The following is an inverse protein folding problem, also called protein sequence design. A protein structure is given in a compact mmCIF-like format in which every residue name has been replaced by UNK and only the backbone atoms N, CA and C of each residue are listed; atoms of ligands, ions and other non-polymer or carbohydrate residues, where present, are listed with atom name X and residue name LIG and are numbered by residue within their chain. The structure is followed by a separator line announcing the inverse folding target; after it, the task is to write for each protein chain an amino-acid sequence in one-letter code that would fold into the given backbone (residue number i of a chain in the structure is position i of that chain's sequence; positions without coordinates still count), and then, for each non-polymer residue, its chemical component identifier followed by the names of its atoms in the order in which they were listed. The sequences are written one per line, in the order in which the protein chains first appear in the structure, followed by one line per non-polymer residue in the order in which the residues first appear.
data_IF_813295757934
#
_entry.id   IF_813295757934
#
_cell.length_a   1.000
_cell.length_b   1.000
_cell.length_c   1.000
_cell.angle_alpha   90.00
_cell.angle_beta   90.00
_cell.angle_gamma   90.00
#
_symmetry.space_group_name_H-M   'P 1'
#
loop_
_entity.id
_entity.type
_entity.pdbx_description
1 polymer ?
#
# COMPACT_ATOMS: atom_id res chain seq x y z
N UNK A 1 17.59 -4.58 2.28
CA UNK A 1 17.01 -3.31 1.63
C UNK A 1 15.59 -4.32 0.89
N UNK A 2 14.55 -3.07 1.48
CA UNK A 2 13.25 -3.61 0.55
C UNK A 2 13.06 -3.18 -0.85
N UNK A 3 12.65 -3.49 -1.70
CA UNK A 3 12.48 -3.51 -3.31
C UNK A 3 11.62 -2.77 -3.14
N UNK A 4 10.95 -1.98 -2.22
CA UNK A 4 10.26 -1.27 -2.52
C UNK A 4 10.33 0.34 -1.60
N UNK A 5 10.32 1.63 -2.80
CA UNK A 5 10.47 2.50 -2.08
C UNK A 5 9.28 3.52 -1.82
N UNK A 6 9.25 4.81 -0.93
CA UNK A 6 8.23 5.35 -1.22
C UNK A 6 8.48 6.62 -1.85
N UNK A 7 8.16 6.94 -3.33
CA UNK A 7 8.60 8.08 -4.02
C UNK A 7 7.89 9.26 -4.23
N UNK A 8 6.72 9.79 -3.45
CA UNK A 8 6.09 10.93 -2.99
C UNK A 8 5.17 10.25 -1.63
N UNK A 9 5.00 11.66 -1.02
CA UNK A 9 3.78 11.76 -0.29
C UNK A 9 2.85 13.14 -0.06
N UNK A 10 1.81 13.16 0.26
CA UNK A 10 0.74 14.28 0.39
C UNK A 10 0.35 14.26 2.07
N UNK A 11 0.33 15.07 2.56
CA UNK A 11 -0.31 15.58 3.53
C UNK A 11 -1.53 16.49 3.19
N UNK A 12 -2.79 16.41 3.55
CA UNK A 12 -3.99 17.06 3.47
C UNK A 12 -4.58 17.27 4.51
N UNK A 13 -5.58 18.55 4.57
CA UNK A 13 -6.47 18.27 6.40
C UNK A 13 -7.34 17.19 5.98
N UNK A 14 -7.47 16.13 6.94
CA UNK A 14 -8.09 14.81 6.75
C UNK A 14 -7.72 13.98 6.05
N UNK A 15 -6.57 13.93 5.18
CA UNK A 15 -6.16 12.68 4.47
C UNK A 15 -4.88 12.75 4.41
N UNK A 16 -4.33 11.41 4.38
CA UNK A 16 -2.81 11.01 3.80
C UNK A 16 -2.52 10.01 3.04
N UNK A 17 -1.66 10.43 2.00
CA UNK A 17 -1.45 9.85 0.75
C UNK A 17 -0.03 9.19 0.36
N UNK A 18 0.48 8.18 0.40
CA UNK A 18 1.65 7.92 0.03
C UNK A 18 1.94 6.61 -1.44
N UNK A 19 2.70 6.91 -1.68
CA UNK A 19 2.87 6.40 -3.15
C UNK A 19 4.46 5.31 -3.14
N UNK A 20 4.32 3.96 -3.48
CA UNK A 20 5.64 3.68 -3.27
C UNK A 20 5.40 2.96 -4.50
N UNK A 21 6.94 2.83 -4.79
CA UNK A 21 7.63 2.20 -6.26
C UNK A 21 8.00 0.84 -5.90
N UNK A 22 8.40 -0.17 -6.96
CA UNK A 22 9.22 -1.36 -6.75
C UNK A 22 10.37 -0.43 -7.93
N UNK A 23 11.78 -1.15 -6.87
CA UNK A 23 12.82 -1.05 -7.90
C UNK A 23 13.08 -0.98 -9.25
N UNK A 24 12.58 -2.69 -9.38
CA UNK A 24 13.05 -3.07 -10.55
C UNK A 24 11.88 -2.84 -11.89
N UNK A 25 10.17 -3.05 -11.25
CA UNK A 25 9.42 -3.25 -12.20
C UNK A 25 8.36 -2.31 -12.54
N UNK A 26 8.67 -0.94 -11.86
CA UNK A 26 7.82 0.59 -12.18
C UNK A 26 6.07 0.16 -12.10
N UNK A 27 5.90 -0.80 -10.78
CA UNK A 27 5.15 -0.70 -10.00
C UNK A 27 4.69 -0.05 -9.05
N UNK A 28 3.37 0.27 -8.84
CA UNK A 28 3.50 1.26 -8.07
C UNK A 28 1.90 1.03 -7.50
N UNK A 29 2.60 1.06 -5.65
CA UNK A 29 1.60 0.81 -5.24
C UNK A 29 0.79 2.12 -4.18
N UNK A 30 -0.31 2.29 -3.46
CA UNK A 30 -0.81 3.42 -3.36
C UNK A 30 -1.34 3.24 -1.68
N UNK A 31 -0.96 3.96 -0.59
CA UNK A 31 -1.17 4.27 0.79
C UNK A 31 -2.59 5.52 0.62
N UNK A 32 -3.64 5.07 1.00
CA UNK A 32 -4.44 6.27 1.33
C UNK A 32 -5.11 5.95 2.86
N UNK A 33 -4.73 7.43 3.55
CA UNK A 33 -5.83 7.48 5.07
C UNK A 33 -6.27 7.97 5.24
N UNK A 34 -7.40 8.14 5.99
CA UNK A 34 -8.14 9.18 6.76
C UNK A 34 -8.76 8.76 7.91
N UNK A 35 -8.80 9.54 9.18
CA UNK A 35 -9.41 8.95 9.93
C UNK A 35 -8.97 7.68 11.04
N UNK A 36 -7.11 7.58 10.80
CA UNK A 36 -6.89 6.53 11.61
C UNK A 36 -7.21 4.94 10.84
N UNK A 37 -7.57 5.11 9.48
CA UNK A 37 -8.22 4.07 8.50
C UNK A 37 -7.78 3.98 7.50
N UNK A 38 -6.55 3.32 7.08
CA UNK A 38 -6.36 2.87 5.64
C UNK A 38 -6.56 2.15 4.74
N UNK A 39 -6.48 2.41 3.28
CA UNK A 39 -6.64 1.63 2.44
C UNK A 39 -5.09 1.43 1.76
N UNK A 40 -5.25 -0.02 1.15
CA UNK A 40 -3.65 -0.17 0.42
C UNK A 40 -4.38 -0.93 -1.28
N UNK A 41 -3.77 0.02 -2.06
CA UNK A 41 -3.94 -0.53 -3.48
C UNK A 41 -2.94 -0.85 -3.97
N UNK A 42 -3.18 -1.77 -4.64
CA UNK A 42 -2.06 -2.69 -5.79
C UNK A 42 -0.93 -3.26 -5.03
N UNK A 43 -1.18 -3.85 -3.74
CA UNK A 43 -0.29 -4.32 -2.85
C UNK A 43 1.01 -5.45 -3.93
N UNK A 44 2.28 -5.06 -3.56
CA UNK A 44 3.14 -6.18 -4.06
C UNK A 44 3.49 -7.34 -3.20
N UNK A 45 3.88 -8.39 -3.27
CA UNK A 45 3.93 -9.64 -2.10
C UNK A 45 4.77 -9.15 -1.16
N UNK A 46 5.74 -8.35 -0.90
CA UNK A 46 6.63 -7.90 -0.31
C UNK A 46 5.80 -6.85 0.74
N UNK A 47 5.07 -7.30 1.78
CA UNK A 47 3.42 -6.34 2.51
C UNK A 47 4.61 -6.09 4.02
N UNK A 48 5.55 -6.38 4.10
CA UNK A 48 6.30 -5.96 5.56
C UNK A 48 6.33 -4.00 5.80
N UNK A 49 6.89 -3.75 4.37
CA UNK A 49 6.98 -2.41 3.96
C UNK A 49 5.29 -1.57 4.46
N UNK A 50 4.54 -1.84 3.96
CA UNK A 50 2.85 -1.45 3.96
C UNK A 50 2.29 -1.76 5.71
N UNK A 51 2.69 -2.99 6.03
CA UNK A 51 2.50 -2.59 7.42
C UNK A 51 3.11 -2.38 8.29
N UNK A 52 4.57 -1.90 8.21
CA UNK A 52 5.38 -0.65 9.58
C UNK A 52 5.17 0.30 8.60
N UNK A 53 4.96 0.93 7.67
CA UNK A 53 4.10 2.29 7.14
C UNK A 53 2.80 2.16 7.92
N UNK A 54 1.57 1.86 8.39
CA UNK A 54 0.60 1.65 8.84
C UNK A 54 0.97 2.08 10.19
N UNK A 55 1.88 1.26 10.78
CA UNK A 55 2.36 1.14 12.42
C UNK A 55 2.98 2.90 12.39
N UNK A 56 3.61 3.07 11.66
CA UNK A 56 4.40 4.84 11.76
C UNK A 56 2.96 5.51 11.68
N UNK A 57 2.66 5.40 10.92
CA UNK A 57 1.30 6.06 10.63
C UNK A 57 0.42 6.51 11.69
N UNK A 58 0.02 5.34 12.80
CA UNK A 58 -0.55 4.54 13.61
C UNK A 58 -1.91 4.93 12.98
N UNK A 59 -2.16 3.99 11.35
CA UNK A 59 -3.39 3.49 11.18
C UNK A 59 -4.00 2.16 11.13
N UNK A 60 -4.63 1.66 10.83
CA UNK A 60 -5.28 0.48 10.54
C UNK A 60 -5.96 0.44 9.32
N UNK A 61 -5.35 -0.52 8.99
CA UNK A 61 -5.97 -1.23 7.74
C UNK A 61 -7.27 -1.35 7.53
N UNK A 62 -7.96 -0.86 6.75
CA UNK A 62 -9.53 -1.01 6.41
C UNK A 62 -10.00 -1.94 5.28
N UNK A 63 -8.96 -1.83 4.13
CA UNK A 63 -9.15 -1.87 2.98
C UNK A 63 -8.01 -2.53 2.07
N UNK A 64 -7.97 -3.13 1.23
CA UNK A 64 -7.36 -3.84 0.36
C UNK A 64 -8.10 -3.71 -1.26
N UNK A 65 -7.17 -3.14 -1.85
CA UNK A 65 -7.99 -3.03 -3.54
C UNK A 65 -7.30 -3.38 -4.58
N UNK A 66 -7.41 -4.31 -5.21
CA UNK A 66 -6.76 -4.55 -6.61
C UNK A 66 -7.33 -3.83 -7.76
N UNK A 67 -6.53 -2.93 -8.66
CA UNK A 67 -7.28 -2.53 -9.64
C UNK A 67 -7.71 -3.39 -10.67
N UNK A 68 -7.01 -4.04 -10.78
CA UNK A 68 -7.19 -5.77 -11.62
C UNK A 68 -6.51 -6.67 -11.24
N UNK A 69 -6.52 -7.81 -11.57
CA UNK A 69 -5.69 -9.08 -11.82
C UNK A 69 -4.52 -9.09 -12.50
N UNK A 70 -3.31 -8.30 -12.00
CA UNK A 70 -2.04 -8.01 -12.48
C UNK A 70 -1.55 -9.38 -12.76
N UNK A 71 -0.99 -9.44 -13.95
CA UNK A 71 -0.14 -10.27 -14.81
C UNK A 71 1.66 -10.38 -14.52
N UNK A 72 2.11 -9.19 -14.23
CA UNK A 72 3.09 -8.95 -14.14
C UNK A 72 4.03 -8.70 -12.75
N UNK A 73 3.36 -9.19 -11.74
CA UNK A 73 3.64 -9.11 -10.44
C UNK A 73 2.88 -10.13 -9.78
N UNK A 74 3.49 -10.71 -8.81
CA UNK A 74 2.37 -11.32 -7.39
C UNK A 74 2.03 -10.53 -6.60
N UNK A 75 0.91 -9.88 -6.71
CA UNK A 75 0.32 -9.55 -5.48
C UNK A 75 -0.01 -9.86 -4.77
N UNK A 76 0.27 -8.80 -3.43
CA UNK A 76 0.05 -9.21 -1.96
C UNK A 76 -0.99 -9.22 -0.91
N UNK A 77 -2.34 -9.00 -1.59
CA UNK A 77 -3.19 -8.72 -1.29
C UNK A 77 -4.11 -10.06 -0.39
N UNK A 78 -3.55 -10.87 -1.04
CA UNK A 78 -4.02 -12.39 0.12
C UNK A 78 -3.68 -12.68 1.77
N UNK A 79 -2.18 -11.71 1.37
CA UNK A 79 -1.40 -11.94 2.56
C UNK A 79 -1.57 -10.20 3.83
N UNK A 80 -2.41 -9.78 3.68
CA UNK A 80 -2.67 -8.54 4.28
C UNK A 80 -4.34 -8.76 4.94
N UNK A 81 -4.64 -10.23 4.93
CA UNK A 81 -5.54 -10.77 6.04
C UNK A 81 -7.29 -10.11 5.58
N UNK A 82 -6.96 -9.56 4.78
CA UNK A 82 -8.48 -8.89 4.29
C UNK A 82 -9.27 -8.61 3.18
N UNK A 83 -10.89 -9.00 2.82
CA UNK A 83 -11.56 -9.65 1.63
C UNK A 83 -10.51 -8.09 0.69
N UNK A 84 -10.84 -8.54 -0.73
CA UNK A 84 -10.38 -7.34 -1.70
C UNK A 84 -11.60 -7.09 -2.48
N UNK A 85 -11.43 -6.15 -2.21
CA UNK A 85 -12.92 -5.40 -2.94
C UNK A 85 -12.21 -4.51 -4.60
#
# INVERSE_FOLDING_TARGET
DSKITVVSEWDATGFHVAQFKTNELAIFTYYVESDGQAAIIDPTFDINVYLDFLKKRSATLALVFLTHYHADFLAGHTQLGLPVV
#
